data_IF_059264361285
#
_entry.id   IF_059264361285
#
_cell.length_a   1.000
_cell.length_b   1.000
_cell.length_c   1.000
_cell.angle_alpha   90.00
_cell.angle_beta   90.00
_cell.angle_gamma   90.00
#
_symmetry.space_group_name_H-M   'P 1'
#
loop_
_entity.id
_entity.type
_entity.pdbx_description
1 polymer ?
#
# COMPACT_ATOMS: atom_id res chain seq x y z
N UNK A 1 -3.25 40.62 2.99
CA UNK A 1 -3.92 40.12 3.52
C UNK A 1 -3.36 38.66 4.26
N UNK A 2 -3.57 38.44 5.13
CA UNK A 2 -3.49 37.48 6.48
C UNK A 2 -3.11 35.75 5.48
N UNK A 3 -2.27 35.36 5.00
CA UNK A 3 -2.90 33.94 4.54
C UNK A 3 -3.61 32.74 5.12
N UNK A 4 -4.67 32.38 4.59
CA UNK A 4 -5.38 31.86 5.54
C UNK A 4 -4.62 30.55 5.53
N UNK A 5 -3.85 30.13 6.87
CA UNK A 5 -3.06 29.16 7.14
C UNK A 5 -3.99 27.74 7.41
N UNK A 6 -3.98 26.87 6.69
CA UNK A 6 -5.21 25.58 6.39
C UNK A 6 -4.19 24.98 7.84
N UNK A 7 -4.97 23.88 8.33
CA UNK A 7 -4.84 23.28 9.39
C UNK A 7 -3.83 21.74 9.08
N UNK A 8 -2.82 22.11 9.19
CA UNK A 8 -2.32 20.79 9.06
C UNK A 8 -1.86 19.77 9.95
N UNK A 9 -1.68 18.32 9.58
CA UNK A 9 -0.70 17.68 10.59
C UNK A 9 0.70 16.54 9.86
N UNK A 10 1.32 16.54 11.16
CA UNK A 10 2.33 15.26 10.64
C UNK A 10 2.00 14.26 10.55
N UNK A 11 2.04 12.98 9.68
CA UNK A 11 2.08 11.94 9.50
C UNK A 11 3.31 10.74 9.70
N UNK A 12 3.31 10.24 10.86
CA UNK A 12 4.25 9.36 10.85
C UNK A 12 4.10 8.09 9.90
N UNK A 13 4.93 7.90 8.69
CA UNK A 13 5.09 7.07 7.65
C UNK A 13 5.50 5.58 8.37
N UNK A 14 4.80 4.10 8.65
CA UNK A 14 5.25 2.69 8.75
C UNK A 14 6.97 2.75 8.63
N UNK A 15 7.06 2.97 7.48
CA UNK A 15 8.74 2.38 6.86
C UNK A 15 9.69 3.27 7.68
N UNK A 16 8.95 4.42 8.43
CA UNK A 16 10.41 5.32 8.99
C UNK A 16 11.07 5.52 8.09
N UNK A 17 10.67 5.87 6.67
CA UNK A 17 11.35 6.42 5.82
C UNK A 17 12.65 5.50 5.24
N UNK A 18 12.47 4.57 5.58
CA UNK A 18 14.39 4.13 5.65
C UNK A 18 14.39 3.36 3.77
N UNK A 19 12.78 2.69 2.69
CA UNK A 19 13.36 2.47 1.74
C UNK A 19 13.25 3.34 0.77
N UNK A 20 13.39 4.43 1.18
CA UNK A 20 13.63 5.91 0.29
C UNK A 20 14.85 6.14 0.19
N UNK A 21 15.07 6.50 -1.10
CA UNK A 21 16.70 7.18 -1.71
C UNK A 21 16.79 8.64 -0.58
N UNK A 22 18.04 9.17 0.13
CA UNK A 22 17.99 9.98 0.70
C UNK A 22 17.69 11.13 0.35
N UNK A 23 17.75 11.84 -1.48
CA UNK A 23 17.18 12.68 -2.23
C UNK A 23 15.55 12.64 -2.35
N UNK A 24 14.60 11.88 -1.67
CA UNK A 24 13.46 11.72 -1.45
C UNK A 24 13.24 12.14 -0.40
N UNK A 25 11.82 13.00 -0.33
CA UNK A 25 11.56 13.78 0.92
C UNK A 25 10.92 12.52 1.63
N UNK A 26 10.33 11.49 1.20
CA UNK A 26 9.82 10.64 2.21
C UNK A 26 10.73 10.10 3.04
N UNK A 27 12.19 10.05 2.77
CA UNK A 27 13.50 9.67 3.65
C UNK A 27 13.14 10.21 4.84
N UNK A 28 12.16 11.31 5.06
CA UNK A 28 12.22 11.89 6.60
C UNK A 28 11.67 10.84 7.31
N UNK A 29 10.96 9.89 6.56
CA UNK A 29 10.09 9.18 7.48
C UNK A 29 8.41 9.70 8.34
N UNK A 30 8.13 10.95 7.63
CA UNK A 30 7.20 11.54 7.73
C UNK A 30 6.62 12.33 6.41
N UNK A 31 4.95 12.95 6.66
CA UNK A 31 4.44 13.46 5.57
C UNK A 31 3.59 14.55 6.53
N UNK A 32 3.62 15.33 6.05
CA UNK A 32 2.70 16.46 6.26
C UNK A 32 1.50 16.42 5.22
N UNK A 33 0.30 16.50 5.89
CA UNK A 33 -1.09 16.14 5.17
C UNK A 33 -1.91 17.85 5.67
N UNK A 34 -2.74 18.54 4.69
CA UNK A 34 -4.11 19.17 5.39
C UNK A 34 -5.06 18.41 5.57
N UNK A 35 -5.87 19.24 6.72
CA UNK A 35 -7.55 18.55 6.56
C UNK A 35 -7.81 18.72 5.33
N UNK A 36 -9.02 17.86 5.01
CA UNK A 36 -10.36 17.29 4.38
C UNK A 36 -11.17 18.72 3.94
N UNK A 37 -11.48 19.09 2.80
CA UNK A 37 -11.67 20.30 2.57
C UNK A 37 -13.66 19.39 1.77
N UNK A 38 -14.37 20.42 1.13
CA UNK A 38 -15.35 19.91 0.39
C UNK A 38 -15.04 19.85 -0.98
N UNK A 39 -13.88 20.66 -1.65
CA UNK A 39 -13.00 19.90 -2.00
C UNK A 39 -12.29 18.60 -2.15
N UNK A 40 -12.10 18.10 -0.96
CA UNK A 40 -11.71 16.41 -1.35
C UNK A 40 -13.09 15.95 -0.79
N UNK A 41 -14.01 16.09 -0.66
CA UNK A 41 -15.41 15.44 -0.47
C UNK A 41 -15.98 15.49 -2.41
N UNK A 42 -15.45 16.94 -2.97
CA UNK A 42 -16.01 16.32 -4.41
C UNK A 42 -15.47 15.40 -5.09
N UNK A 43 -13.68 14.81 -4.71
CA UNK A 43 -12.98 13.58 -4.95
C UNK A 43 -13.53 13.07 -4.91
N UNK A 44 -14.04 12.43 -3.93
CA UNK A 44 -14.29 11.36 -2.83
C UNK A 44 -15.93 11.02 -3.57
N UNK A 45 -16.58 11.71 -3.79
CA UNK A 45 -18.04 11.51 -4.54
C UNK A 45 -17.51 11.39 -6.24
N UNK A 46 -16.44 11.92 -6.87
CA UNK A 46 -15.98 11.77 -8.48
C UNK A 46 -16.51 10.04 -8.68
N UNK A 47 -17.44 9.93 -9.69
CA UNK A 47 -17.80 8.66 -10.22
C UNK A 47 -16.63 8.29 -11.41
N UNK A 48 -16.23 9.14 -11.87
CA UNK A 48 -15.35 9.01 -13.08
C UNK A 48 -14.25 8.30 -12.66
N UNK A 49 -13.52 9.55 -11.11
CA UNK A 49 -12.54 8.93 -10.54
C UNK A 49 -12.64 7.12 -9.57
N UNK A 50 -13.48 7.12 -9.20
CA UNK A 50 -14.44 5.76 -8.56
C UNK A 50 -14.46 4.48 -9.66
N UNK A 51 -14.78 4.46 -10.48
CA UNK A 51 -15.05 3.63 -11.90
C UNK A 51 -13.56 3.18 -12.53
N UNK A 52 -12.33 4.32 -12.26
CA UNK A 52 -11.19 4.30 -12.80
C UNK A 52 -10.20 4.05 -11.75
N UNK A 53 -10.67 3.30 -9.96
CA UNK A 53 -9.89 3.08 -8.93
C UNK A 53 -9.28 3.60 -9.14
N UNK A 54 -9.31 5.15 -9.18
CA UNK A 54 -8.20 6.58 -8.56
C UNK A 54 -8.46 7.01 -7.61
N UNK A 55 -9.64 7.39 -7.13
CA UNK A 55 -9.97 8.13 -6.42
C UNK A 55 -9.28 8.43 -4.47
N UNK A 56 -8.75 7.38 -4.13
CA UNK A 56 -8.31 7.38 -2.87
C UNK A 56 -6.58 8.20 -3.30
N UNK A 57 -6.07 7.49 -4.59
CA UNK A 57 -4.59 8.22 -5.04
C UNK A 57 -4.87 9.60 -5.18
N UNK A 58 -6.16 10.38 -6.08
CA UNK A 58 -6.25 11.58 -6.08
C UNK A 58 -6.68 12.57 -4.54
N UNK A 59 -7.03 11.58 -3.44
CA UNK A 59 -7.51 12.33 -2.33
C UNK A 59 -6.15 12.73 -1.43
N UNK A 60 -5.56 11.18 -1.79
CA UNK A 60 -3.70 11.48 -1.06
C UNK A 60 -2.96 12.64 -1.62
N UNK A 61 -2.74 12.85 -3.21
CA UNK A 61 -2.55 13.96 -3.71
C UNK A 61 -2.73 14.93 -3.59
N UNK A 62 -4.10 15.37 -3.40
CA UNK A 62 -4.91 16.90 -2.58
C UNK A 62 -4.30 16.77 -1.57
N UNK A 63 -4.25 16.05 -0.32
CA UNK A 63 -3.52 16.12 0.72
C UNK A 63 -1.93 16.58 1.22
N UNK A 64 -1.32 16.15 0.12
CA UNK A 64 -0.31 16.54 0.61
C UNK A 64 0.35 17.82 0.35
N UNK A 65 0.96 18.41 2.11
CA UNK A 65 1.33 19.81 1.54
C UNK A 65 2.55 20.18 1.20
N UNK A 66 3.75 19.77 0.92
CA UNK A 66 4.52 19.49 0.35
C UNK A 66 4.72 19.01 -1.23
N UNK A 67 5.03 20.09 -2.13
CA UNK A 67 5.23 19.31 -3.53
C UNK A 67 5.88 18.79 -3.93
N UNK A 68 7.02 18.86 -3.46
CA UNK A 68 8.14 18.21 -4.18
C UNK A 68 7.69 16.51 -3.95
N UNK A 69 6.80 16.05 -3.20
CA UNK A 69 6.53 14.98 -2.57
C UNK A 69 5.98 14.38 -3.56
N UNK A 70 6.02 13.19 -4.51
CA UNK A 70 5.25 12.60 -5.58
C UNK A 70 4.36 11.15 -4.93
N UNK A 71 3.08 11.53 -4.78
CA UNK A 71 2.18 10.31 -4.10
C UNK A 71 2.36 9.08 -4.54
N UNK A 72 3.12 8.84 -5.53
CA UNK A 72 2.91 7.49 -6.19
C UNK A 72 4.62 7.03 -5.58
N UNK A 73 5.68 7.80 -5.34
CA UNK A 73 6.79 7.34 -4.32
C UNK A 73 6.39 6.44 -2.96
N UNK A 74 5.23 6.55 -2.49
CA UNK A 74 4.75 6.11 -1.34
C UNK A 74 4.83 4.23 -1.55
N UNK A 75 5.43 3.74 -0.92
CA UNK A 75 4.73 2.40 -0.60
C UNK A 75 3.56 1.96 -0.12
N UNK A 76 3.09 0.73 -0.16
CA UNK A 76 1.63 0.47 0.02
C UNK A 76 0.95 1.04 1.62
N UNK A 77 1.90 0.31 2.48
CA UNK A 77 1.54 0.60 3.92
C UNK A 77 1.40 2.29 3.82
N UNK A 78 2.85 2.62 3.93
CA UNK A 78 2.68 4.55 4.13
C UNK A 78 1.62 4.76 3.45
N UNK A 79 1.56 4.53 2.69
CA UNK A 79 -0.07 4.94 1.95
C UNK A 79 -1.49 4.55 2.40
N UNK A 80 -1.12 3.54 3.55
CA UNK A 80 -2.71 2.96 4.25
C UNK A 80 -2.68 4.30 5.38
N UNK A 81 -1.39 4.76 5.99
CA UNK A 81 -1.14 5.13 7.18
C UNK A 81 -1.84 7.02 6.75
N UNK A 82 -1.41 7.33 5.48
CA UNK A 82 -2.10 8.66 5.15
C UNK A 82 -3.44 8.33 4.87
N UNK A 83 -4.11 7.81 4.50
CA UNK A 83 -5.43 7.04 4.56
C UNK A 83 -6.20 7.02 5.73
N UNK A 84 -5.59 6.67 6.27
CA UNK A 84 -6.36 6.42 8.04
C UNK A 84 -6.45 7.94 8.56
N UNK A 85 -4.96 8.26 8.78
CA UNK A 85 -4.74 9.61 9.01
C UNK A 85 -5.79 10.89 8.35
N UNK A 86 -5.77 10.31 7.09
CA UNK A 86 -7.11 11.48 6.60
C UNK A 86 -8.59 11.29 6.49
N UNK A 87 -8.89 10.05 7.42
CA UNK A 87 -9.96 9.86 7.67
C UNK A 87 -10.17 10.05 9.23
N UNK A 88 -9.68 9.77 9.88
CA UNK A 88 -9.63 10.68 11.19
C UNK A 88 -9.49 12.04 11.22
N UNK A 89 -9.01 13.08 10.28
CA UNK A 89 -9.02 14.09 10.69
C UNK A 89 -9.92 14.78 9.71
N UNK A 90 -10.22 13.66 9.20
CA UNK A 90 -11.71 14.25 8.23
C UNK A 90 -13.27 13.95 8.95
N UNK A 91 -13.59 12.47 9.42
CA UNK A 91 -14.27 12.53 10.23
C UNK A 91 -14.58 12.17 11.43
N UNK A 92 -13.32 12.42 11.96
CA UNK A 92 -13.47 11.39 12.84
C UNK A 92 -12.61 10.06 13.41
N UNK A 93 -12.38 9.57 14.55
CA UNK A 93 -11.59 8.18 14.69
C UNK A 93 -12.41 7.42 14.84
N UNK A 94 -13.49 7.37 15.14
CA UNK A 94 -14.66 6.04 15.03
C UNK A 94 -15.51 5.85 13.87
N UNK A 95 -14.66 4.29 13.34
CA UNK A 95 -15.45 3.81 12.32
C UNK A 95 -16.23 2.92 12.36
N UNK A 96 -17.26 2.52 11.60
CA UNK A 96 -18.20 1.54 11.38
C UNK A 96 -18.23 0.78 10.29
N UNK A 97 -18.25 -0.40 10.20
CA UNK A 97 -17.80 -1.23 9.06
C UNK A 97 -19.08 -2.33 9.36
N UNK A 98 -19.22 -3.26 8.04
CA UNK A 98 -20.77 -4.07 8.63
C UNK A 98 -19.47 -5.98 8.03
N UNK A 99 -19.10 -6.62 8.83
CA UNK A 99 -18.61 -7.73 8.77
C UNK A 99 -20.05 -8.97 8.65
N UNK A 100 -20.17 -9.65 7.96
CA UNK A 100 -20.88 -11.26 8.48
C UNK A 100 -22.55 -10.47 8.73
N UNK A 101 -23.22 -9.36 7.87
CA UNK A 101 -23.99 -8.62 8.10
C UNK A 101 -24.20 -8.21 10.08
N UNK A 102 -23.62 -8.43 10.75
CA UNK A 102 -23.01 -7.11 11.69
C UNK A 102 -22.30 -6.13 12.09
N UNK A 103 -22.68 -5.14 12.60
CA UNK A 103 -22.17 -3.73 12.32
C UNK A 103 -20.93 -3.97 13.89
N UNK A 104 -19.73 -3.29 13.15
CA UNK A 104 -18.42 -3.31 13.87
C UNK A 104 -18.47 -1.70 14.03
N UNK A 105 -17.76 -1.49 15.16
CA UNK A 105 -17.09 -0.21 15.33
C UNK A 105 -15.78 -0.12 16.20
N UNK A 106 -14.89 0.46 15.42
CA UNK A 106 -13.25 0.82 16.00
C UNK A 106 -13.14 1.91 16.26
N UNK A 107 -12.01 2.18 16.85
CA UNK A 107 -11.42 3.41 16.77
C UNK A 107 -10.25 3.32 16.24
N UNK A 108 -10.38 4.36 15.01
CA UNK A 108 -8.71 4.56 14.28
C UNK A 108 -7.56 5.24 15.00
N UNK A 109 -7.93 5.62 15.99
CA UNK A 109 -6.66 5.79 17.29
C UNK A 109 -5.82 5.12 17.65
N UNK A 110 -6.46 3.91 17.91
CA UNK A 110 -5.70 3.10 18.45
C UNK A 110 -4.86 1.70 16.90
N UNK A 111 -4.95 2.70 16.01
CA UNK A 111 -4.20 1.60 14.99
C UNK A 111 -2.91 2.30 14.49
N UNK A 112 -1.99 1.41 15.21
CA UNK A 112 -0.87 1.67 15.09
C UNK A 112 0.19 0.84 13.98
N UNK A 113 1.59 0.96 13.48
CA UNK A 113 2.31 0.89 12.78
C UNK A 113 2.55 -1.04 12.90
N UNK A 114 2.44 -1.61 12.25
CA UNK A 114 3.07 -3.18 12.17
C UNK A 114 4.59 -2.79 12.95
N UNK A 115 4.84 -3.70 13.78
CA UNK A 115 6.15 -4.07 14.17
C UNK A 115 6.54 -5.28 13.18
N UNK A 116 7.85 -4.12 12.75
CA UNK A 116 8.42 -5.01 11.47
C UNK A 116 10.70 -5.08 11.84
N UNK A 117 10.95 -5.93 11.21
CA UNK A 117 12.57 -5.68 11.57
C UNK A 117 12.86 -5.24 10.65
N UNK A 118 14.13 -3.57 11.04
CA UNK A 118 14.22 -2.94 10.00
C UNK A 118 15.95 -3.28 10.26
N UNK A 119 16.20 -4.16 11.12
CA UNK A 119 17.96 -4.29 10.93
C UNK A 119 18.04 -5.25 9.68
N UNK A 120 17.27 -5.53 8.72
CA UNK A 120 18.03 -6.14 7.71
C UNK A 120 17.42 -4.99 6.56
N UNK A 121 17.22 -4.07 6.28
CA UNK A 121 16.78 -2.92 5.79
C UNK A 121 18.26 -2.21 5.31
N UNK A 122 18.42 -2.12 4.44
CA UNK A 122 19.93 -0.96 3.79
C UNK A 122 19.09 0.04 3.69
N UNK A 123 18.82 1.36 4.75
CA UNK A 123 18.69 2.76 4.24
C UNK A 123 19.05 2.90 3.21
N UNK A 124 17.65 3.95 2.53
CA UNK A 124 17.82 4.32 1.19
C UNK A 124 17.18 3.34 -0.07
N UNK A 125 17.51 2.30 -0.12
CA UNK A 125 17.25 0.72 -0.83
C UNK A 125 16.26 0.21 -0.48
N UNK A 126 15.04 0.21 -1.49
CA UNK A 126 13.92 -0.74 -1.63
C UNK A 126 14.42 -1.95 -2.41
N UNK A 127 15.03 -2.73 -1.66
CA UNK A 127 15.76 -4.10 -2.34
C UNK A 127 16.28 -4.82 -0.88
N UNK A 128 15.58 -6.55 -0.89
CA UNK A 128 15.31 -7.46 0.03
C UNK A 128 15.93 -8.80 -0.81
N UNK A 129 16.32 -9.68 0.01
CA UNK A 129 16.85 -10.97 -0.35
C UNK A 129 16.37 -11.69 0.18
N UNK A 130 16.00 -12.80 -0.29
CA UNK A 130 15.15 -14.20 0.22
C UNK A 130 15.48 -15.35 -0.19
N UNK A 131 16.02 -16.14 0.36
CA UNK A 131 16.09 -17.29 -0.45
C UNK A 131 15.00 -18.21 -0.34
N UNK A 132 14.75 -18.89 -1.25
CA UNK A 132 13.30 -19.85 -1.73
C UNK A 132 13.78 -21.03 -0.38
N UNK A 133 12.56 -21.55 -0.13
CA UNK A 133 12.93 -22.50 1.18
C UNK A 133 13.37 -23.94 0.45
N UNK A 134 12.28 -23.99 -0.81
CA UNK A 134 12.07 -25.73 -1.29
C UNK A 134 13.12 -25.72 -2.79
N UNK A 135 13.17 -24.50 -3.85
CA UNK A 135 14.31 -24.49 -4.46
C UNK A 135 15.71 -23.42 -4.43
N UNK A 136 16.34 -23.93 -2.98
CA UNK A 136 16.96 -22.97 -2.99
C UNK A 136 17.69 -21.64 -3.30
N UNK A 137 16.62 -20.90 -4.67
CA UNK A 137 16.76 -19.75 -5.41
C UNK A 137 16.87 -18.73 -4.34
N UNK A 138 18.23 -17.74 -4.72
CA UNK A 138 18.43 -16.79 -4.86
C UNK A 138 16.89 -15.73 -4.93
N UNK A 139 16.53 -15.07 -4.67
CA UNK A 139 15.50 -13.78 -4.87
C UNK A 139 15.81 -12.21 -4.02
N UNK A 140 15.88 -11.42 -5.26
CA UNK A 140 15.67 -10.56 -4.83
C UNK A 140 14.39 -9.80 -5.18
N UNK A 141 14.32 -8.95 -4.14
CA UNK A 141 12.15 -8.32 -4.28
C UNK A 141 12.37 -6.76 -3.69
N UNK A 142 11.70 -6.37 -4.26
CA UNK A 142 10.96 -5.13 -3.28
C UNK A 142 9.50 -5.29 -3.27
N UNK A 143 9.48 -3.93 -2.09
CA UNK A 143 8.04 -3.46 -1.79
C UNK A 143 7.47 -2.91 -2.98
N UNK A 144 6.38 -2.95 -3.24
CA UNK A 144 5.40 -2.54 -4.21
C UNK A 144 4.82 -0.66 -3.65
N UNK A 145 5.60 0.23 -4.77
CA UNK A 145 4.56 1.80 -4.26
C UNK A 145 3.53 2.13 -5.44
N UNK A 146 3.29 3.16 -5.43
CA UNK A 146 2.04 3.65 -6.57
C UNK A 146 2.44 3.47 -7.76
N UNK A 147 3.90 3.38 -8.17
CA UNK A 147 4.43 3.69 -9.95
C UNK A 147 3.76 2.37 -10.06
N UNK A 148 4.50 1.15 -9.05
CA UNK A 148 4.26 -0.25 -9.63
C UNK A 148 2.68 -0.56 -9.68
N UNK A 149 1.86 -0.21 -8.73
CA UNK A 149 0.70 -0.32 -8.60
C UNK A 149 0.25 0.18 -10.10
N UNK A 150 0.84 1.44 -10.98
CA UNK A 150 0.04 1.63 -12.05
C UNK A 150 0.14 0.89 -13.11
N UNK A 151 1.19 0.02 -13.29
CA UNK A 151 1.84 -0.63 -14.21
C UNK A 151 1.27 -2.03 -13.79
N UNK A 152 1.36 -2.48 -12.75
CA UNK A 152 0.57 -3.98 -12.49
C UNK A 152 -1.03 -3.71 -13.34
N UNK A 153 -1.36 -2.74 -12.72
CA UNK A 153 -2.87 -2.54 -13.24
C UNK A 153 -3.30 -1.88 -14.71
N UNK A 154 -2.10 -1.63 -15.68
CA UNK A 154 -1.91 -1.51 -16.93
C UNK A 154 -1.85 -2.77 -17.33
N UNK A 155 -0.80 -3.77 -16.96
CA UNK A 155 -0.42 -5.20 -17.55
C UNK A 155 -1.93 -6.01 -17.22
N UNK A 156 -2.81 -5.68 -16.18
CA UNK A 156 -3.74 -6.99 -15.83
C UNK A 156 -4.79 -6.20 -16.55
N UNK A 157 -5.28 -5.59 -17.12
CA UNK A 157 -5.98 -4.36 -17.73
C UNK A 157 -5.53 -4.95 -19.73
N UNK A 158 -4.33 -5.15 -19.96
CA UNK A 158 -4.26 -5.73 -21.04
C UNK A 158 -4.40 -7.27 -21.21
N UNK A 159 -3.66 -7.93 -19.69
CA UNK A 159 -4.23 -9.26 -20.11
C UNK A 159 -5.68 -9.77 -20.66
N UNK A 160 -6.80 -8.96 -19.41
CA UNK A 160 -8.08 -9.15 -19.26
C UNK A 160 -8.67 -8.93 -20.69
N UNK A 161 -7.95 -8.01 -21.85
CA UNK A 161 -8.34 -8.06 -23.08
C UNK A 161 -8.70 -9.30 -23.72
N UNK A 162 -7.23 -10.22 -23.54
CA UNK A 162 -6.32 -10.74 -24.54
C UNK A 162 -7.56 -12.11 -23.85
N UNK A 163 -7.61 -12.51 -22.92
CA UNK A 163 -8.52 -13.39 -21.56
C UNK A 163 -8.99 -13.05 -20.88
N UNK A 164 -10.49 -13.28 -21.35
CA UNK A 164 -11.56 -12.58 -20.23
C UNK A 164 -11.05 -13.12 -18.93
N UNK A 165 -10.95 -14.66 -19.03
CA UNK A 165 -11.17 -15.53 -17.33
C UNK A 165 -10.03 -16.25 -17.02
N UNK A 166 -9.25 -15.22 -17.34
CA UNK A 166 -7.81 -15.02 -16.73
C UNK A 166 -7.26 -14.16 -16.11
N UNK A 167 -7.27 -14.26 -14.68
CA UNK A 167 -7.26 -12.57 -13.58
C UNK A 167 -5.90 -13.16 -13.20
N UNK A 168 -4.50 -13.42 -14.07
CA UNK A 168 -3.07 -13.59 -13.19
C UNK A 168 -2.51 -12.57 -12.39
N UNK A 169 -3.75 -11.93 -11.14
CA UNK A 169 -2.95 -10.63 -10.18
C UNK A 169 -1.87 -11.26 -9.70
N UNK A 170 -1.62 -12.73 -9.00
CA UNK A 170 -0.77 -12.74 -8.36
C UNK A 170 0.69 -12.98 -9.05
N UNK A 171 0.84 -13.63 -10.25
CA UNK A 171 1.88 -13.78 -10.87
C UNK A 171 2.11 -12.64 -11.69
N UNK A 172 0.94 -12.14 -11.88
CA UNK A 172 1.53 -9.96 -12.35
C UNK A 172 2.66 -9.87 -10.72
N UNK A 173 1.71 -9.80 -10.34
CA UNK A 173 2.55 -8.78 -8.62
C UNK A 173 4.03 -9.10 -8.26
N UNK A 174 3.98 -10.51 -8.81
CA UNK A 174 5.07 -11.32 -8.13
C UNK A 174 6.35 -11.03 -9.24
N UNK A 175 6.19 -10.51 -10.53
CA UNK A 175 6.88 -10.29 -11.67
C UNK A 175 7.26 -8.45 -11.56
N UNK A 176 6.44 -7.79 -10.93
CA UNK A 176 7.06 -6.65 -10.33
C UNK A 176 7.77 -6.38 -9.30
N UNK A 177 7.35 -7.14 -8.24
CA UNK A 177 8.07 -7.42 -7.01
C UNK A 177 9.40 -8.12 -6.99
N UNK A 178 9.89 -8.74 -7.26
CA UNK A 178 10.82 -9.42 -8.05
C UNK A 178 11.95 -8.92 -8.91
N UNK A 179 12.58 -8.97 -8.39
CA UNK A 179 14.34 -7.51 -9.08
C UNK A 179 15.30 -8.44 -9.88
N UNK A 180 15.30 -9.74 -8.92
CA UNK A 180 16.23 -10.62 -9.11
C UNK A 180 15.95 -11.94 -9.15
N UNK A 181 16.82 -12.92 -9.95
CA UNK A 181 16.53 -14.30 -9.76
C UNK A 181 17.92 -14.58 -9.40
N UNK A 182 18.61 -15.40 -8.79
CA UNK A 182 20.40 -15.55 -8.82
C UNK A 182 20.76 -14.72 -9.25
N UNK A 183 20.69 -13.52 -8.78
CA UNK A 183 21.57 -12.39 -9.27
C UNK A 183 21.29 -11.54 -10.96
N UNK A 184 20.42 -12.86 -11.85
CA UNK A 184 19.79 -12.28 -13.08
C UNK A 184 18.80 -11.02 -12.75
N UNK A 185 18.88 -9.90 -13.23
CA UNK A 185 17.98 -8.74 -13.22
C UNK A 185 17.37 -8.81 -14.55
N UNK A 186 17.59 -9.80 -15.70
CA UNK A 186 16.44 -9.62 -16.50
C UNK A 186 15.27 -9.99 -16.61
N UNK A 187 14.44 -8.83 -17.01
CA UNK A 187 12.99 -8.93 -17.00
C UNK A 187 12.45 -10.21 -17.22
N UNK A 188 13.00 -10.74 -18.85
CA UNK A 188 12.67 -11.57 -19.60
C UNK A 188 12.96 -12.80 -18.63
N UNK A 189 13.78 -13.38 -18.01
CA UNK A 189 14.30 -14.02 -17.25
C UNK A 189 13.48 -14.33 -16.01
N UNK A 190 13.64 -13.26 -15.37
CA UNK A 190 12.71 -13.04 -13.82
C UNK A 190 10.58 -13.69 -14.53
N UNK A 191 10.40 -13.16 -15.28
CA UNK A 191 9.13 -13.43 -15.93
C UNK A 191 8.84 -14.85 -15.95
N UNK A 192 9.90 -15.83 -16.74
CA UNK A 192 10.18 -16.82 -16.90
C UNK A 192 10.30 -17.90 -15.98
N UNK A 193 10.75 -17.43 -14.89
CA UNK A 193 10.80 -17.66 -13.48
C UNK A 193 9.66 -17.86 -13.13
N UNK A 194 8.95 -16.85 -12.81
CA UNK A 194 7.56 -16.84 -12.07
C UNK A 194 6.52 -17.82 -12.42
N UNK A 195 6.53 -17.80 -14.08
CA UNK A 195 5.89 -18.05 -14.85
C UNK A 195 5.57 -20.12 -14.42
N UNK A 196 6.90 -20.26 -14.98
CA UNK A 196 7.11 -21.67 -15.06
C UNK A 196 8.48 -22.07 -14.04
N UNK A 197 9.05 -21.16 -13.06
CA UNK A 197 9.60 -21.97 -12.35
C UNK A 197 9.43 -21.84 -10.73
N UNK A 198 9.03 -20.92 -10.65
CA UNK A 198 9.05 -20.80 -9.11
C UNK A 198 7.48 -21.76 -8.66
N UNK A 199 8.02 -22.33 -7.75
CA UNK A 199 7.30 -23.61 -7.13
C UNK A 199 5.99 -22.76 -6.24
N UNK A 200 4.87 -23.48 -6.01
CA UNK A 200 3.95 -22.78 -5.41
C UNK A 200 3.56 -22.77 -3.89
N UNK A 201 4.52 -23.28 -3.58
CA UNK A 201 5.34 -23.67 -2.08
C UNK A 201 6.10 -22.01 -2.03
N UNK A 202 6.98 -22.14 -2.60
CA UNK A 202 7.80 -21.04 -2.66
C UNK A 202 6.72 -19.81 -2.93
N UNK A 203 6.44 -19.94 -3.76
CA UNK A 203 5.93 -18.68 -3.64
C UNK A 203 5.09 -18.34 -2.48
N UNK A 204 4.23 -19.24 -1.97
CA UNK A 204 3.05 -19.43 -0.53
C UNK A 204 4.92 -18.42 0.55
N UNK A 205 5.78 -18.94 0.27
CA UNK A 205 7.03 -18.75 1.47
C UNK A 205 7.35 -17.56 1.30
N UNK A 206 7.40 -16.75 0.02
CA UNK A 206 8.07 -15.70 -0.09
C UNK A 206 7.08 -14.38 0.36
N UNK A 207 5.94 -15.02 -0.41
CA UNK A 207 4.35 -13.80 0.30
C UNK A 207 4.33 -13.72 1.72
N UNK A 208 4.72 -14.48 2.20
CA UNK A 208 4.73 -14.64 4.00
C UNK A 208 5.76 -13.97 4.15
N UNK A 209 6.59 -13.82 3.78
CA UNK A 209 7.98 -13.63 4.20
C UNK A 209 7.57 -12.10 3.90
N UNK A 210 7.37 -11.68 2.65
CA UNK A 210 6.74 -9.59 1.97
C UNK A 210 5.97 -9.32 3.65
N UNK A 211 4.86 -10.08 3.40
CA UNK A 211 4.03 -9.55 4.41
C UNK A 211 4.42 -9.50 6.18
N UNK A 212 5.41 -10.09 6.73
CA UNK A 212 5.90 -10.00 7.83
C UNK A 212 7.19 -9.01 7.80
N UNK A 213 7.28 -8.95 6.49
CA UNK A 213 8.78 -7.70 6.72
C UNK A 213 8.25 -6.52 5.89
N UNK A 214 7.45 -6.49 5.14
CA UNK A 214 6.56 -5.14 4.56
C UNK A 214 6.22 -4.22 5.65
N UNK A 215 7.05 -2.65 5.84
CA UNK A 215 6.18 -1.72 6.44
C UNK A 215 4.58 -1.34 5.96
N UNK A 216 4.07 -1.17 7.62
CA UNK A 216 2.26 -0.93 7.13
C UNK A 216 1.36 -0.91 8.53
N UNK A 217 0.49 -0.42 8.59
CA UNK A 217 -0.27 -0.50 9.87
C UNK A 217 -1.03 -1.17 9.74
N UNK A 218 -1.26 -1.65 11.32
CA UNK A 218 -2.07 -2.91 11.71
C UNK A 218 -3.37 -3.05 12.01
N UNK A 219 -4.01 -3.27 11.04
CA UNK A 219 -5.31 -3.16 10.45
C UNK A 219 -5.99 -4.04 11.04
N UNK A 220 -5.63 -5.41 12.22
CA UNK A 220 -6.04 -6.41 12.70
C UNK A 220 -6.81 -5.74 13.83
N UNK A 221 -8.14 -5.93 14.24
CA UNK A 221 -8.69 -5.50 15.19
C UNK A 221 -9.33 -7.04 15.99
N UNK A 222 -9.54 -7.19 17.09
CA UNK A 222 -10.16 -8.50 18.21
C UNK A 222 -11.20 -7.70 18.52
N UNK A 223 -12.09 -8.71 17.73
CA UNK A 223 -14.07 -8.32 18.35
C UNK A 223 -13.77 -9.63 19.41
N UNK A 224 -14.34 -9.08 20.34
CA UNK A 224 -14.63 -9.42 21.74
C UNK A 224 -13.73 -10.62 22.27
N UNK A 225 -12.50 -11.29 21.88
CA UNK A 225 -11.87 -11.97 22.01
C UNK A 225 -11.92 -13.04 21.25
N UNK A 226 -13.08 -13.53 20.45
CA UNK A 226 -13.16 -14.59 19.62
C UNK A 226 -12.72 -14.64 17.67
N UNK A 227 -12.88 -13.42 17.11
CA UNK A 227 -12.03 -13.56 15.94
C UNK A 227 -11.43 -11.94 15.68
N UNK A 228 -9.98 -12.22 14.64
CA UNK A 228 -9.29 -11.14 14.09
C UNK A 228 -9.90 -10.82 12.96
N UNK A 229 -10.17 -9.54 12.88
CA UNK A 229 -10.65 -9.01 11.12
C UNK A 229 -9.88 -7.75 11.21
N UNK A 230 -9.74 -7.74 9.66
CA UNK A 230 -9.06 -7.18 9.08
C UNK A 230 -10.11 -5.28 8.72
N UNK A 231 -9.46 -4.30 9.18
CA UNK A 231 -10.44 -2.96 9.07
C UNK A 231 -10.29 -2.97 7.41
N UNK A 232 -11.51 -2.56 6.65
CA UNK A 232 -11.39 -2.45 5.07
C UNK A 232 -10.78 -1.16 4.98
N UNK A 233 -10.18 -0.72 4.12
CA UNK A 233 -9.00 0.20 3.93
C UNK A 233 -9.96 0.26 2.19
N UNK A 234 -11.13 0.88 2.14
CA UNK A 234 -11.70 0.84 0.53
C UNK A 234 -12.44 2.09 0.23
N UNK A 235 -13.65 2.41 -0.59
CA UNK A 235 -14.20 3.76 -1.05
C UNK A 235 -15.40 3.71 0.84
N UNK A 236 -15.68 2.61 0.82
CA UNK A 236 -16.56 2.89 1.98
C UNK A 236 -15.68 2.92 3.29
N UNK A 237 -14.57 3.33 3.57
CA UNK A 237 -13.71 3.46 4.66
C UNK A 237 -14.37 4.81 4.68
N UNK A 238 -14.15 5.92 3.66
CA UNK A 238 -14.68 7.29 3.56
C UNK A 238 -16.03 7.53 3.45
N UNK A 239 -16.52 6.87 2.96
CA UNK A 239 -18.13 6.35 2.61
C UNK A 239 -19.00 5.50 3.22
N UNK A 240 -19.21 4.89 4.17
CA UNK A 240 -19.76 4.15 4.68
C UNK A 240 -21.52 3.57 4.03
N UNK A 241 -21.85 4.75 3.95
CA UNK A 241 -23.16 4.59 3.54
C UNK A 241 -24.04 4.30 1.60
N UNK A 242 -22.59 4.22 1.13
CA UNK A 242 -22.73 3.87 -0.25
C UNK A 242 -22.14 2.69 -0.89
#
# INVERSE_FOLDING_TARGET
MTEFKFPTEEVELPSKGLVYSEENPLSSGKIEIKYMTAKEEDILTNQAYIQKGTVLDKLIESLIVNKDVNYKDLIIGDKNAVLIASRILGYGKEYSFKLNDNEHQVDLSEVDNKEFDSSSIVKGVNEFSFELPYSTTQVTYKILNGHDEVKIDQELRGLKKINKDAVPELTTRLKHMITSVNGDTDRKNIREFVDNYLLARDSRALRKHIEETQPDVDLTFNLDGEEEVTIPIGINFFWPDV
#
